data_IF_156025358018
#
_entry.id   IF_156025358018
#
_cell.length_a   1.000
_cell.length_b   1.000
_cell.length_c   1.000
_cell.angle_alpha   90.00
_cell.angle_beta   90.00
_cell.angle_gamma   90.00
#
_symmetry.space_group_name_H-M   'P 1'
#
loop_
_entity.id
_entity.type
_entity.pdbx_description
1 polymer ?
#
# COMPACT_ATOMS: atom_id res chain seq x y z
N UNK A 1 53.56 -9.62 -6.22
CA UNK A 1 53.14 -10.83 -7.18
C UNK A 1 53.96 -11.74 -6.28
N UNK A 2 54.76 -11.66 -5.81
CA UNK A 2 55.28 -12.86 -4.48
C UNK A 2 55.25 -13.08 -3.31
N UNK A 3 53.88 -12.32 -2.83
CA UNK A 3 53.15 -12.53 -1.77
C UNK A 3 51.99 -13.66 -1.02
N UNK A 4 52.00 -14.99 -0.96
CA UNK A 4 51.29 -15.95 -0.64
C UNK A 4 49.99 -15.14 -0.64
N UNK A 5 48.85 -15.78 -1.33
CA UNK A 5 47.41 -15.00 -0.92
C UNK A 5 47.06 -15.91 0.72
N UNK A 6 46.95 -15.42 1.71
CA UNK A 6 46.06 -16.47 2.20
C UNK A 6 44.33 -15.57 2.55
N UNK A 7 43.66 -17.08 3.01
CA UNK A 7 42.27 -16.33 2.91
C UNK A 7 42.12 -15.39 4.78
N UNK A 8 41.17 -14.28 4.66
CA UNK A 8 40.98 -13.94 5.99
C UNK A 8 40.34 -15.25 6.82
N UNK A 9 40.61 -15.37 7.68
CA UNK A 9 39.78 -16.45 9.07
C UNK A 9 39.28 -15.71 9.85
N UNK A 10 37.73 -15.57 9.76
CA UNK A 10 36.96 -14.73 10.94
C UNK A 10 35.77 -16.08 11.40
N UNK A 11 35.48 -15.77 12.89
CA UNK A 11 34.09 -16.56 13.01
C UNK A 11 32.96 -15.47 12.94
N UNK A 12 32.35 -16.10 12.51
CA UNK A 12 30.73 -15.66 11.81
C UNK A 12 30.17 -15.93 13.29
N UNK A 13 29.75 -14.68 13.46
CA UNK A 13 28.17 -14.31 14.36
C UNK A 13 27.29 -13.42 14.09
N UNK A 14 26.08 -13.54 14.80
CA UNK A 14 25.25 -13.01 14.07
C UNK A 14 24.23 -13.59 13.15
N UNK A 15 23.02 -13.28 13.59
CA UNK A 15 21.74 -14.15 12.29
C UNK A 15 21.70 -12.69 11.19
N UNK A 16 21.83 -13.15 9.72
CA UNK A 16 21.28 -12.38 8.65
C UNK A 16 20.26 -10.58 8.96
N UNK A 17 19.46 -11.29 10.18
CA UNK A 17 18.60 -10.27 10.21
C UNK A 17 18.86 -9.19 11.26
N UNK A 18 20.01 -9.55 11.45
CA UNK A 18 20.97 -8.37 12.60
C UNK A 18 22.13 -7.55 11.38
N UNK A 19 21.60 -7.71 10.41
CA UNK A 19 22.52 -7.02 9.30
C UNK A 19 21.96 -5.66 8.92
N UNK A 20 22.07 -4.30 8.68
CA UNK A 20 21.68 -3.35 8.74
C UNK A 20 21.03 -3.03 7.13
N UNK A 21 21.12 -4.12 6.21
CA UNK A 21 20.70 -3.88 4.89
C UNK A 21 19.61 -5.42 4.64
N UNK A 22 19.61 -5.59 5.65
CA UNK A 22 18.89 -6.90 5.50
C UNK A 22 17.10 -6.75 5.07
N UNK A 23 16.56 -4.92 6.05
CA UNK A 23 15.40 -5.25 5.79
C UNK A 23 15.31 -4.16 4.12
N UNK A 24 15.92 -3.60 3.62
CA UNK A 24 16.52 -2.86 2.29
C UNK A 24 16.63 -3.88 1.65
N UNK A 25 17.36 -5.10 1.76
CA UNK A 25 17.43 -6.39 0.57
C UNK A 25 16.32 -7.38 0.45
N UNK A 26 15.57 -7.18 1.68
CA UNK A 26 14.11 -8.21 1.46
C UNK A 26 13.37 -7.67 1.18
N UNK A 27 12.88 -6.09 1.39
CA UNK A 27 11.87 -5.40 0.49
C UNK A 27 12.63 -5.18 -1.15
N UNK A 28 13.37 -5.11 -1.46
CA UNK A 28 13.97 -4.88 -2.92
C UNK A 28 13.62 -7.12 -3.42
N UNK A 29 13.84 -8.04 -2.78
CA UNK A 29 13.62 -9.08 -3.18
C UNK A 29 11.97 -9.24 -2.94
N UNK A 30 11.25 -8.88 -2.22
CA UNK A 30 9.37 -8.89 -2.03
C UNK A 30 9.04 -8.20 -3.69
N UNK A 31 9.42 -6.67 -3.67
CA UNK A 31 9.00 -6.23 -4.82
C UNK A 31 9.50 -6.84 -5.92
N UNK A 32 10.71 -7.33 -6.37
CA UNK A 32 10.53 -8.24 -8.04
C UNK A 32 10.05 -8.94 -7.53
N UNK A 33 9.86 -10.13 -6.39
CA UNK A 33 9.20 -11.42 -6.57
C UNK A 33 7.51 -10.72 -6.83
N UNK A 34 6.67 -9.53 -6.45
CA UNK A 34 5.63 -9.14 -7.35
C UNK A 34 5.66 -8.41 -8.83
N UNK A 35 6.82 -8.89 -8.75
CA UNK A 35 6.85 -8.74 -10.99
C UNK A 35 7.36 -6.98 -11.14
N UNK A 36 7.62 -6.06 -10.28
CA UNK A 36 8.21 -4.94 -10.44
C UNK A 36 9.37 -5.15 -10.52
N UNK A 37 9.88 -3.81 -11.66
CA UNK A 37 11.54 -3.61 -11.97
C UNK A 37 11.84 -2.35 -11.25
N UNK A 38 13.24 -2.54 -10.68
CA UNK A 38 13.89 -1.87 -10.01
C UNK A 38 14.52 -0.84 -10.78
N UNK A 39 14.63 0.70 -10.34
CA UNK A 39 14.75 1.60 -11.03
C UNK A 39 15.93 2.65 -10.35
N UNK A 40 16.88 2.79 -10.65
CA UNK A 40 17.89 3.87 -9.57
C UNK A 40 18.15 5.04 -10.60
N UNK A 41 17.93 6.26 -9.81
CA UNK A 41 17.92 7.43 -9.91
C UNK A 41 18.94 8.47 -9.40
N UNK A 42 19.18 9.30 -10.15
CA UNK A 42 20.45 10.21 -9.25
C UNK A 42 19.57 10.86 -7.78
N UNK A 43 20.64 11.57 -6.85
CA UNK A 43 20.25 11.63 -5.85
C UNK A 43 20.15 13.30 -6.00
N UNK A 44 20.38 13.89 -7.12
CA UNK A 44 20.66 15.40 -7.10
C UNK A 44 19.58 15.85 -8.53
N UNK A 45 18.92 16.92 -8.17
CA UNK A 45 17.52 17.20 -9.08
C UNK A 45 17.70 18.43 -9.06
N UNK A 46 16.93 19.31 -10.18
CA UNK A 46 16.06 20.98 -10.10
C UNK A 46 15.32 21.16 -9.52
N UNK A 47 15.46 21.98 -8.92
CA UNK A 47 14.70 22.39 -7.44
C UNK A 47 12.84 22.14 -7.54
N UNK A 48 12.58 22.73 -8.93
CA UNK A 48 11.22 22.32 -9.89
C UNK A 48 10.56 20.73 -9.31
N UNK A 49 11.45 20.06 -9.39
CA UNK A 49 10.86 18.95 -9.51
C UNK A 49 10.77 18.31 -8.15
N UNK A 50 12.08 18.62 -7.11
CA UNK A 50 12.23 18.35 -5.57
C UNK A 50 10.92 18.59 -4.73
N UNK A 51 10.26 20.18 -5.64
CA UNK A 51 9.20 20.60 -4.81
C UNK A 51 8.00 20.10 -5.35
N UNK A 52 7.84 19.36 -6.35
CA UNK A 52 6.51 18.58 -7.05
C UNK A 52 5.62 17.88 -5.96
N UNK A 53 4.75 18.24 -5.86
CA UNK A 53 3.62 17.28 -5.11
C UNK A 53 4.11 17.72 -3.51
N UNK A 54 4.50 18.67 -3.21
CA UNK A 54 4.56 18.76 -1.63
C UNK A 54 4.63 19.93 -1.12
N UNK A 55 4.61 19.98 -0.51
CA UNK A 55 4.29 21.82 0.45
C UNK A 55 5.84 21.90 1.13
N UNK A 56 6.40 21.29 0.56
CA UNK A 56 8.23 22.52 0.88
C UNK A 56 8.37 23.26 0.51
N UNK A 57 9.41 23.84 0.78
CA UNK A 57 9.95 25.20 0.21
C UNK A 57 12.01 24.96 -0.11
N UNK A 58 11.86 26.02 -1.15
CA UNK A 58 13.61 25.76 -1.11
C UNK A 58 14.51 25.71 0.25
N UNK A 59 14.22 26.63 1.29
CA UNK A 59 14.79 26.22 2.42
C UNK A 59 14.85 24.87 2.84
N UNK A 60 13.59 23.69 2.58
CA UNK A 60 13.79 22.70 2.97
C UNK A 60 14.56 21.93 2.66
N UNK A 61 15.28 22.24 1.39
CA UNK A 61 15.66 21.01 0.25
C UNK A 61 17.62 21.38 0.63
N UNK A 62 18.57 20.37 0.78
CA UNK A 62 19.57 20.87 0.83
C UNK A 62 20.26 20.83 -0.96
N UNK A 63 20.95 22.50 -0.89
CA UNK A 63 21.62 22.64 -2.53
C UNK A 63 23.07 22.19 -2.37
N UNK A 64 23.44 21.66 -2.90
CA UNK A 64 24.30 21.88 -3.10
C UNK A 64 25.44 22.75 -3.66
N UNK A 65 26.42 22.75 -2.73
CA UNK A 65 27.34 24.39 -3.06
C UNK A 65 28.25 24.51 -4.31
N UNK A 66 28.73 23.58 -4.66
CA UNK A 66 29.66 23.76 -6.11
C UNK A 66 28.71 22.59 -7.36
N UNK A 67 27.45 22.44 -7.56
CA UNK A 67 26.61 21.66 -8.47
C UNK A 67 27.76 21.82 -9.89
N UNK A 68 27.53 20.90 -10.28
CA UNK A 68 27.70 20.15 -12.03
C UNK A 68 26.74 21.35 -12.68
N UNK A 69 25.52 21.25 -12.87
CA UNK A 69 24.90 21.97 -13.20
C UNK A 69 23.83 22.27 -12.50
N UNK A 70 22.63 23.21 -13.03
CA UNK A 70 21.64 23.68 -12.63
C UNK A 70 20.44 22.98 -12.19
N UNK A 71 20.39 21.75 -12.90
CA UNK A 71 19.51 20.32 -13.09
C UNK A 71 20.08 19.28 -11.97
N UNK A 72 20.88 19.47 -11.20
CA UNK A 72 21.58 19.12 -10.53
C UNK A 72 22.16 19.63 -9.06
N UNK A 73 21.54 20.78 -8.83
CA UNK A 73 21.57 21.51 -7.99
C UNK A 73 20.99 21.01 -6.51
N UNK A 74 20.10 20.20 -6.22
CA UNK A 74 19.73 20.47 -4.95
C UNK A 74 19.06 18.62 -4.82
N UNK A 75 19.62 18.05 -3.42
CA UNK A 75 19.48 16.45 -3.15
C UNK A 75 18.13 16.74 -2.94
N UNK A 76 17.29 15.21 -3.84
CA UNK A 76 16.18 14.68 -3.61
C UNK A 76 15.23 15.02 -2.56
N UNK A 77 14.15 15.56 -1.78
CA UNK A 77 13.68 15.22 -0.53
C UNK A 77 12.35 14.40 -0.38
N UNK A 78 12.43 13.64 -1.75
CA UNK A 78 11.60 12.19 -1.79
C UNK A 78 11.88 11.58 -3.11
N UNK A 79 11.03 10.07 -3.28
CA UNK A 79 11.71 9.55 -4.64
C UNK A 79 10.64 10.08 -6.04
N UNK A 80 9.71 10.96 -5.79
CA UNK A 80 8.37 11.32 -6.63
C UNK A 80 8.88 11.70 -7.87
N UNK A 81 10.09 12.69 -8.13
CA UNK A 81 10.57 13.45 -9.08
C UNK A 81 11.23 12.21 -9.94
N UNK A 82 11.98 11.20 -9.81
CA UNK A 82 12.21 10.25 -9.63
C UNK A 82 11.59 9.33 -10.80
N UNK A 83 10.49 8.83 -10.45
CA UNK A 83 9.47 8.07 -10.90
C UNK A 83 8.89 8.90 -11.87
N UNK A 84 8.48 9.98 -11.65
CA UNK A 84 8.16 11.03 -12.95
C UNK A 84 8.75 10.92 -13.93
N UNK A 85 10.34 11.18 -13.84
CA UNK A 85 11.22 11.60 -15.25
C UNK A 85 11.30 9.40 -15.54
N UNK A 86 11.18 8.78 -14.71
CA UNK A 86 11.52 7.09 -15.57
C UNK A 86 10.27 6.99 -16.11
N UNK A 87 8.74 7.23 -15.62
CA UNK A 87 7.55 6.83 -16.36
C UNK A 87 7.87 7.46 -17.66
N UNK A 88 7.78 9.35 -17.61
CA UNK A 88 8.00 9.71 -19.13
C UNK A 88 9.35 9.55 -19.93
N UNK A 89 10.43 9.23 -19.65
CA UNK A 89 11.44 8.68 -20.13
C UNK A 89 10.61 7.14 -21.45
N UNK A 90 9.93 6.37 -20.47
CA UNK A 90 9.92 4.86 -20.95
C UNK A 90 8.41 5.55 -22.19
N UNK A 91 7.35 6.39 -21.84
CA UNK A 91 6.24 6.59 -22.23
C UNK A 91 6.79 6.98 -23.96
N UNK A 92 7.49 8.28 -23.67
CA UNK A 92 8.29 8.71 -24.90
C UNK A 92 8.67 8.03 -25.46
N UNK A 93 9.27 6.86 -25.44
CA UNK A 93 9.22 5.12 -26.33
C UNK A 93 8.43 4.22 -26.21
N UNK A 94 6.83 4.50 -26.29
CA UNK A 94 6.02 3.70 -26.15
C UNK A 94 6.04 2.92 -25.79
N UNK A 95 6.92 2.84 -24.30
CA UNK A 95 6.45 1.80 -23.55
C UNK A 95 5.55 2.31 -21.78
N UNK A 96 4.46 1.66 -22.32
CA UNK A 96 3.21 2.18 -21.31
C UNK A 96 2.89 0.77 -20.20
N UNK A 97 3.14 -0.07 -20.63
CA UNK A 97 3.34 -0.93 -19.62
C UNK A 97 4.13 -0.81 -18.35
N UNK A 98 3.52 -0.64 -17.00
CA UNK A 98 5.13 -0.07 -16.47
C UNK A 98 4.79 -0.30 -15.07
N UNK A 99 5.67 -1.77 -14.53
CA UNK A 99 5.88 -1.25 -12.84
C UNK A 99 6.98 -1.47 -12.10
N UNK A 100 7.49 -0.09 -11.45
CA UNK A 100 8.41 0.07 -11.08
C UNK A 100 8.76 0.87 -10.18
N UNK A 101 9.68 0.19 -9.24
CA UNK A 101 10.21 0.60 -7.70
C UNK A 101 11.59 1.24 -7.43
N UNK A 102 11.61 2.14 -6.63
CA UNK A 102 12.92 2.34 -6.52
C UNK A 102 12.84 2.45 -4.92
N UNK A 103 14.31 2.04 -4.58
CA UNK A 103 14.38 2.49 -2.81
C UNK A 103 16.05 2.62 -2.64
N UNK A 104 15.57 4.01 -2.09
CA UNK A 104 16.32 5.23 -1.96
C UNK A 104 16.82 6.30 -1.05
N UNK A 105 18.35 6.82 -0.77
CA UNK A 105 18.03 7.95 0.15
C UNK A 105 17.79 9.21 -0.37
N UNK A 106 16.84 9.70 0.65
CA UNK A 106 16.37 11.44 0.29
C UNK A 106 16.52 12.41 1.40
N UNK A 107 16.45 13.00 1.48
CA UNK A 107 17.38 13.84 2.04
C UNK A 107 15.96 15.42 2.66
N UNK A 108 16.39 16.06 3.66
CA UNK A 108 15.61 17.52 3.92
C UNK A 108 15.96 17.99 5.03
N UNK A 109 16.17 19.42 5.24
CA UNK A 109 16.40 19.98 6.66
C UNK A 109 15.14 20.37 7.39
N UNK A 110 15.34 19.51 8.48
CA UNK A 110 14.37 20.05 9.72
C UNK A 110 15.41 20.64 10.66
N UNK A 111 15.01 21.61 11.14
CA UNK A 111 14.92 22.74 11.91
C UNK A 111 16.58 23.17 11.53
N UNK A 112 17.00 23.34 10.03
CA UNK A 112 18.55 23.71 9.76
C UNK A 112 19.40 22.78 9.23
N UNK A 113 18.66 21.50 10.06
CA UNK A 113 19.96 20.23 10.14
C UNK A 113 19.53 19.42 9.18
N UNK A 114 20.18 18.58 8.34
CA UNK A 114 20.32 17.40 7.49
C UNK A 114 19.45 16.62 8.28
N UNK A 115 18.53 15.93 7.40
CA UNK A 115 17.74 14.40 7.69
C UNK A 115 18.07 13.51 6.54
N UNK A 116 18.51 12.14 6.50
CA UNK A 116 18.33 11.90 5.37
C UNK A 116 17.63 10.32 6.27
N UNK A 117 16.84 9.78 4.91
CA UNK A 117 15.79 8.35 5.55
C UNK A 117 16.16 8.06 3.72
N UNK A 118 15.78 6.57 4.11
CA UNK A 118 15.60 5.58 3.09
C UNK A 118 14.37 5.84 2.47
N UNK A 119 13.44 6.28 1.73
CA UNK A 119 12.37 5.63 1.20
C UNK A 119 11.63 4.65 0.02
N UNK A 120 11.05 4.67 0.07
CA UNK A 120 10.34 3.14 -1.11
C UNK A 120 9.28 4.08 -1.84
N UNK A 121 9.69 3.64 -3.34
CA UNK A 121 8.66 4.54 -4.07
C UNK A 121 8.30 3.43 -5.15
N UNK A 122 6.79 3.31 -5.47
CA UNK A 122 6.31 2.65 -6.39
C UNK A 122 5.94 3.46 -7.73
N UNK A 123 5.85 2.90 -8.52
CA UNK A 123 4.73 3.86 -10.00
C UNK A 123 4.28 2.49 -11.05
N UNK A 124 2.97 2.32 -10.66
CA UNK A 124 2.16 1.82 -11.69
C UNK A 124 1.49 2.12 -13.03
N UNK A 125 1.54 2.12 -14.02
CA UNK A 125 0.77 2.23 -14.82
C UNK A 125 0.34 1.11 -16.11
N UNK A 126 -0.55 1.22 -17.31
CA UNK A 126 -0.77 0.05 -18.14
C UNK A 126 -1.59 -0.90 -18.15
N UNK A 127 -1.64 -1.69 -18.48
CA UNK A 127 -2.45 -3.11 -18.46
C UNK A 127 -2.19 -4.20 -17.53
N UNK A 128 -2.99 -4.47 -17.30
CA UNK A 128 -2.97 -5.16 -15.87
C UNK A 128 -2.29 -6.99 -15.94
N UNK A 129 -2.73 -7.27 -17.33
CA UNK A 129 -2.11 -8.89 -17.66
C UNK A 129 -1.71 -9.03 -19.04
N UNK A 130 -0.85 -7.64 -19.71
CA UNK A 130 -0.13 -7.56 -21.10
C UNK A 130 -0.17 -8.69 -21.73
N UNK A 131 0.33 -10.10 -21.45
CA UNK A 131 0.62 -11.46 -21.49
C UNK A 131 0.03 -12.23 -21.86
N UNK A 132 -1.59 -12.23 -20.85
CA UNK A 132 -2.76 -12.89 -21.01
C UNK A 132 -3.70 -12.69 -22.52
N UNK A 133 -4.40 -13.89 -22.88
CA UNK A 133 -5.19 -13.81 -23.87
C UNK A 133 -6.86 -13.68 -23.09
N UNK A 134 -7.87 -13.14 -23.88
CA UNK A 134 -9.01 -13.36 -23.59
C UNK A 134 -9.29 -11.85 -23.45
N UNK A 135 -10.54 -11.78 -22.05
CA UNK A 135 -11.38 -10.51 -22.01
C UNK A 135 -9.69 -9.71 -20.60
N UNK A 136 -9.06 -10.50 -20.02
CA UNK A 136 -7.89 -10.18 -19.44
C UNK A 136 -7.07 -9.37 -19.93
N UNK A 137 -6.76 -9.29 -21.07
CA UNK A 137 -5.80 -8.65 -21.83
C UNK A 137 -6.06 -7.15 -21.97
N UNK A 138 -7.62 -6.42 -21.98
CA UNK A 138 -7.89 -5.32 -21.87
C UNK A 138 -7.49 -4.88 -20.81
N UNK A 139 -7.76 -5.10 -19.01
CA UNK A 139 -8.11 -4.87 -17.88
C UNK A 139 -6.74 -3.89 -17.70
N UNK A 140 -7.11 -2.69 -17.27
CA UNK A 140 -5.86 -1.83 -17.10
C UNK A 140 -5.88 -1.86 -15.49
N UNK A 141 -4.35 -1.62 -14.98
CA UNK A 141 -4.46 -1.46 -13.82
C UNK A 141 -5.07 0.39 -13.04
N UNK A 142 -5.56 -0.15 -11.97
CA UNK A 142 -6.68 0.27 -11.33
C UNK A 142 -5.89 1.04 -9.77
N UNK A 143 -6.98 1.64 -9.18
CA UNK A 143 -6.28 2.06 -7.90
C UNK A 143 -6.40 0.79 -6.87
N UNK A 144 -7.10 -0.29 -6.88
CA UNK A 144 -7.54 -1.66 -6.41
C UNK A 144 -5.91 -2.61 -6.79
N UNK A 145 -5.93 -2.53 -7.98
CA UNK A 145 -4.31 -3.41 -8.21
C UNK A 145 -3.20 -2.82 -7.36
N UNK A 146 -3.10 -1.37 -7.04
CA UNK A 146 -1.93 -0.81 -6.56
C UNK A 146 -2.16 -1.23 -5.14
N UNK A 147 -3.12 -1.43 -4.13
CA UNK A 147 -4.24 -1.40 -3.10
C UNK A 147 -3.16 -3.22 -3.27
N UNK A 148 -3.99 -4.17 -3.62
CA UNK A 148 -3.59 -5.28 -3.42
C UNK A 148 -2.34 -5.69 -3.55
N UNK A 149 -1.21 -4.99 -4.55
CA UNK A 149 0.01 -5.33 -4.55
C UNK A 149 0.42 -4.60 -2.87
N UNK A 150 0.19 -3.86 -2.10
CA UNK A 150 0.68 -2.90 -1.18
C UNK A 150 0.65 -4.36 0.09
N UNK A 151 -1.06 -4.72 0.40
CA UNK A 151 -1.50 -5.25 1.00
C UNK A 151 -0.34 -6.80 0.94
N UNK A 152 -0.67 -7.46 -0.69
CA UNK A 152 0.42 -8.57 -0.31
C UNK A 152 1.61 -8.25 -0.07
N UNK A 153 2.65 -7.66 -0.25
CA UNK A 153 3.40 -7.02 0.27
C UNK A 153 3.92 -6.78 1.36
N UNK A 154 2.75 -6.44 1.79
CA UNK A 154 2.86 -6.57 3.78
C UNK A 154 2.45 -7.66 4.38
N UNK A 155 1.74 -8.26 3.99
CA UNK A 155 1.30 -9.62 4.78
C UNK A 155 2.10 -10.33 4.27
N UNK A 156 3.18 -10.50 3.15
CA UNK A 156 4.28 -11.38 3.05
C UNK A 156 5.54 -10.94 4.18
N UNK A 157 5.13 -9.85 5.11
CA UNK A 157 6.17 -9.48 5.92
C UNK A 157 5.57 -9.72 7.33
N UNK A 158 4.10 -10.28 7.12
CA UNK A 158 3.55 -10.56 8.50
C UNK A 158 2.66 -9.42 9.03
N UNK A 159 2.44 -8.46 8.23
CA UNK A 159 1.50 -7.55 8.83
C UNK A 159 0.15 -7.51 8.34
N UNK A 160 -0.48 -8.04 9.41
CA UNK A 160 -1.99 -8.45 8.90
C UNK A 160 -3.06 -7.30 9.71
N UNK A 161 -2.52 -6.57 10.15
CA UNK A 161 -3.76 -5.79 10.76
C UNK A 161 -3.46 -4.11 10.00
N UNK A 162 -3.87 -4.72 8.89
CA UNK A 162 -3.66 -3.35 8.00
C UNK A 162 -4.48 -2.48 8.09
N UNK A 163 -4.67 -0.94 8.23
CA UNK A 163 -5.52 -0.17 8.24
C UNK A 163 -5.45 0.84 6.82
N UNK A 164 -6.58 0.95 5.82
CA UNK A 164 -6.25 1.76 4.89
C UNK A 164 -7.44 2.69 5.12
N UNK A 165 -7.27 4.08 4.91
CA UNK A 165 -7.69 5.35 5.05
C UNK A 165 -7.59 6.27 3.99
N UNK A 166 -8.95 7.38 3.58
CA UNK A 166 -9.12 7.91 2.76
C UNK A 166 -7.90 9.09 3.31
N UNK A 167 -6.84 9.65 2.81
CA UNK A 167 -6.43 10.92 3.02
C UNK A 167 -6.10 12.33 2.26
N UNK A 168 -5.55 13.15 2.07
CA UNK A 168 -5.26 14.09 1.08
C UNK A 168 -3.83 14.27 0.90
N UNK A 169 -3.45 14.26 -0.22
CA UNK A 169 -1.82 14.58 0.03
C UNK A 169 -1.95 15.03 -1.56
N UNK A 170 -0.55 16.11 -1.70
CA UNK A 170 -0.75 17.06 -2.98
C UNK A 170 0.01 15.88 -4.26
N UNK A 171 0.51 14.97 -4.32
CA UNK A 171 0.75 14.10 -5.12
C UNK A 171 -0.30 13.97 -5.36
N UNK A 172 -0.94 13.19 -5.32
CA UNK A 172 -2.19 12.46 -5.89
C UNK A 172 -4.00 13.40 -5.96
N UNK A 173 -4.54 12.51 -6.93
CA UNK A 173 -5.87 13.24 -7.28
C UNK A 173 -6.12 13.00 -5.64
N UNK A 174 -7.74 14.22 -5.62
CA UNK A 174 -8.51 14.28 -5.18
C UNK A 174 -9.26 13.17 -5.07
N UNK A 175 -9.62 12.59 -3.91
CA UNK A 175 -10.57 11.33 -3.85
C UNK A 175 -10.16 10.14 -4.39
N UNK A 176 -8.76 9.66 -4.95
CA UNK A 176 -8.53 8.90 -4.99
C UNK A 176 -7.31 8.69 -4.39
N UNK A 177 -6.52 8.44 -2.71
CA UNK A 177 -5.63 8.27 -2.21
C UNK A 177 -6.04 8.14 -1.10
N UNK A 178 -4.96 7.57 -0.77
CA UNK A 178 -5.15 6.20 0.63
C UNK A 178 -3.66 6.37 1.73
N UNK A 179 -3.75 6.15 2.84
CA UNK A 179 -2.85 5.66 3.47
C UNK A 179 -2.49 4.34 3.90
N UNK A 180 -1.40 3.68 4.27
CA UNK A 180 -1.98 2.25 4.64
C UNK A 180 -1.06 1.84 6.08
N UNK A 181 -1.80 2.01 7.20
CA UNK A 181 -1.32 1.99 8.34
C UNK A 181 -1.27 0.66 9.14
N UNK A 182 0.00 0.68 9.96
CA UNK A 182 -0.11 -0.65 10.82
C UNK A 182 0.35 -0.07 12.42
N UNK A 183 -0.05 -0.51 13.57
CA UNK A 183 -0.09 -0.14 14.56
C UNK A 183 0.12 1.24 14.98
N UNK A 184 -0.96 2.02 14.27
CA UNK A 184 -0.76 3.15 14.38
C UNK A 184 0.24 4.04 13.48
N UNK A 185 1.11 3.79 13.00
CA UNK A 185 2.14 4.26 12.22
C UNK A 185 1.83 4.11 10.31
N UNK A 186 1.59 5.35 10.05
CA UNK A 186 1.95 5.00 8.79
C UNK A 186 2.79 4.61 7.77
N UNK A 187 2.73 3.81 6.94
CA UNK A 187 3.76 2.78 6.39
C UNK A 187 4.01 3.34 4.89
N UNK A 188 2.86 3.52 4.11
CA UNK A 188 2.96 4.10 2.81
C UNK A 188 1.77 5.13 2.64
N UNK A 189 1.74 6.09 1.83
CA UNK A 189 0.78 6.84 1.29
C UNK A 189 1.02 6.69 -0.62
N UNK A 190 -0.52 6.13 -0.98
CA UNK A 190 -0.63 5.92 -2.35
C UNK A 190 -1.95 6.20 -2.81
N UNK A 191 -2.09 6.30 -4.44
CA UNK A 191 -3.49 6.61 -4.64
C UNK A 191 -3.04 7.30 -6.96
N UNK A 192 -3.81 7.68 -7.03
CA UNK A 192 -3.76 8.10 -8.92
C UNK A 192 -2.53 9.47 -8.65
N UNK A 193 -2.09 9.48 -9.60
CA UNK A 193 -0.56 10.46 -9.41
C UNK A 193 -2.32 11.87 -9.77
N UNK A 194 -1.75 13.13 -9.36
CA UNK A 194 -2.08 14.00 -8.95
C UNK A 194 -2.25 14.88 -11.11
N UNK A 195 -3.03 15.65 -11.72
CA UNK A 195 -2.79 16.03 -12.99
C UNK A 195 -2.08 16.60 -13.21
N UNK A 196 -1.78 17.91 -11.94
CA UNK A 196 -0.64 18.62 -12.41
C UNK A 196 1.12 18.00 -12.56
N UNK A 197 0.98 17.26 -11.40
CA UNK A 197 2.26 16.02 -11.80
C UNK A 197 2.51 15.59 -13.36
N UNK A 198 1.44 14.63 -13.77
CA UNK A 198 1.23 14.11 -15.21
C UNK A 198 1.43 15.23 -16.26
N UNK A 199 2.11 16.31 -16.14
CA UNK A 199 1.11 17.39 -17.30
C UNK A 199 2.26 17.43 -17.76
N UNK A 200 2.16 17.03 -19.19
CA UNK A 200 3.06 16.74 -20.45
C UNK A 200 3.59 15.71 -20.42
N UNK A 201 3.11 14.44 -19.61
CA UNK A 201 3.83 12.90 -20.03
C UNK A 201 2.20 12.66 -20.67
N UNK A 202 2.57 11.81 -21.74
CA UNK A 202 1.59 11.42 -22.62
C UNK A 202 1.34 9.91 -22.64
N UNK A 203 1.11 10.02 -21.09
CA UNK A 203 0.10 8.93 -20.30
C UNK A 203 -1.16 8.29 -21.30
N UNK A 204 -0.66 7.21 -21.45
CA UNK A 204 -2.19 6.33 -22.22
C UNK A 204 -3.06 5.52 -21.17
N UNK A 205 -2.62 5.21 -20.22
CA UNK A 205 -3.51 4.86 -18.89
C UNK A 205 -3.03 5.58 -17.61
N UNK A 206 -4.01 5.66 -16.86
CA UNK A 206 -3.81 6.65 -15.62
C UNK A 206 -2.44 5.86 -14.87
N UNK A 207 -1.57 6.81 -13.81
CA UNK A 207 -0.64 6.33 -13.40
C UNK A 207 -0.48 6.32 -12.11
N UNK A 208 -0.40 5.32 -11.03
CA UNK A 208 -0.84 5.09 -9.80
C UNK A 208 0.58 5.07 -9.23
N UNK A 209 0.76 5.41 -7.94
CA UNK A 209 2.02 5.59 -7.17
C UNK A 209 2.29 5.69 -5.43
N UNK A 210 2.99 5.09 -5.51
CA UNK A 210 3.04 4.67 -3.62
C UNK A 210 4.27 4.96 -3.36
N UNK A 211 4.47 6.27 -1.75
CA UNK A 211 5.80 6.09 -1.56
C UNK A 211 5.85 6.06 0.09
N UNK A 212 6.56 5.63 0.64
CA UNK A 212 6.74 5.32 2.19
C UNK A 212 8.42 5.33 2.50
N UNK A 213 8.31 5.43 4.02
CA UNK A 213 9.69 5.61 4.82
C UNK A 213 10.11 4.07 5.41
N UNK A 214 10.95 3.62 4.07
CA UNK A 214 11.37 2.47 4.77
C UNK A 214 11.62 1.84 6.61
N UNK A 215 12.34 2.87 7.45
CA UNK A 215 12.54 2.94 8.22
C UNK A 215 11.13 2.71 9.13
N UNK A 216 10.11 3.52 9.26
CA UNK A 216 9.22 3.22 9.45
C UNK A 216 8.41 1.78 9.08
N UNK A 217 8.68 1.43 8.18
CA UNK A 217 7.95 -0.14 7.91
C UNK A 217 9.21 -1.01 8.10
N UNK A 218 10.05 -1.02 8.77
CA UNK A 218 11.08 -1.87 9.56
C UNK A 218 10.38 -2.03 11.10
N UNK A 219 9.82 -0.65 11.39
CA UNK A 219 9.71 -0.06 13.14
C UNK A 219 8.69 -0.71 13.22
N UNK A 220 7.84 -1.44 12.35
CA UNK A 220 6.56 -2.15 12.62
C UNK A 220 6.96 -3.68 12.72
N UNK A 221 6.82 -4.53 13.89
CA UNK A 221 7.55 -5.79 14.37
C UNK A 221 6.11 -6.60 13.75
N UNK A 222 6.59 -7.64 13.06
CA UNK A 222 5.46 -9.10 12.45
C UNK A 222 5.41 -9.20 14.35
N UNK A 223 4.34 -9.87 14.21
CA UNK A 223 3.85 -10.73 15.37
C UNK A 223 4.53 -12.13 15.32
N UNK A 224 5.17 -12.65 16.17
CA UNK A 224 5.62 -14.34 16.67
C UNK A 224 4.27 -14.92 15.89
N UNK A 225 4.82 -15.65 14.64
CA UNK A 225 4.34 -16.77 14.05
C UNK A 225 4.17 -18.07 15.18
N UNK A 226 3.58 -18.14 15.68
CA UNK A 226 2.60 -19.00 16.49
C UNK A 226 1.99 -20.25 15.97
N UNK A 227 2.45 -21.83 15.91
CA UNK A 227 1.55 -22.87 15.98
C UNK A 227 -0.11 -22.22 16.12
N UNK A 228 -0.84 -22.39 15.47
CA UNK A 228 -2.27 -22.74 15.78
C UNK A 228 -3.03 -24.28 15.12
N UNK A 229 -3.69 -24.90 16.04
CA UNK A 229 -3.82 -26.04 15.51
C UNK A 229 -4.88 -26.02 14.36
N UNK A 230 -5.00 -26.60 13.18
CA UNK A 230 -5.80 -26.97 12.00
C UNK A 230 -7.13 -27.24 12.97
N UNK A 231 -8.36 -26.73 12.39
CA UNK A 231 -9.38 -26.46 12.77
C UNK A 231 -10.07 -28.12 12.59
N UNK A 232 -10.56 -29.15 13.14
CA UNK A 232 -10.78 -30.12 13.12
C UNK A 232 -12.49 -29.75 12.87
N UNK A 233 -13.48 -28.98 12.91
CA UNK A 233 -14.37 -28.79 12.52
C UNK A 233 -14.87 -27.51 11.53
N UNK A 234 -15.91 -27.77 10.57
CA UNK A 234 -16.30 -26.56 9.54
C UNK A 234 -16.28 -25.53 9.63
N UNK A 235 -16.00 -24.15 9.21
CA UNK A 235 -16.98 -23.07 9.73
C UNK A 235 -18.05 -23.11 8.73
N UNK A 236 -18.57 -21.57 9.16
CA UNK A 236 -20.31 -21.49 8.72
C UNK A 236 -19.98 -20.39 7.92
N UNK A 237 -19.90 -19.99 7.27
CA UNK A 237 -20.23 -18.97 6.72
C UNK A 237 -21.78 -18.05 6.54
N UNK A 238 -21.86 -16.86 7.18
CA UNK A 238 -23.33 -16.08 6.92
C UNK A 238 -23.00 -14.51 6.39
N UNK A 239 -23.98 -14.82 5.28
CA UNK A 239 -23.77 -13.29 4.45
C UNK A 239 -24.36 -12.26 4.64
N UNK A 240 -24.41 -10.60 4.83
CA UNK A 240 -25.14 -9.94 5.04
C UNK A 240 -24.79 -8.57 4.54
N UNK A 241 -26.04 -8.27 4.42
CA UNK A 241 -26.06 -6.98 2.93
C UNK A 241 -27.39 -5.77 4.06
N UNK A 242 -26.54 -4.67 3.53
CA UNK A 242 -27.09 -3.32 4.07
C UNK A 242 -26.69 -2.36 3.45
N UNK A 243 -27.96 -1.25 3.14
CA UNK A 243 -27.62 0.09 2.34
C UNK A 243 -27.13 1.20 3.53
N UNK A 244 -25.78 1.29 2.92
CA UNK A 244 -24.83 2.42 3.47
C UNK A 244 -24.78 3.70 2.60
N UNK A 245 -25.03 4.78 3.12
CA UNK A 245 -24.51 6.48 2.93
C UNK A 245 -23.26 6.02 2.04
N UNK A 246 -23.02 6.62 0.83
CA UNK A 246 -21.41 6.69 0.09
C UNK A 246 -20.66 7.62 0.74
N UNK A 247 -20.72 7.74 1.85
CA UNK A 247 -19.35 8.40 3.09
C UNK A 247 -19.36 7.03 3.61
N UNK A 248 -19.66 6.00 4.14
CA UNK A 248 -19.28 5.07 5.17
C UNK A 248 -18.36 4.37 4.38
N UNK A 249 -16.72 4.46 4.96
CA UNK A 249 -16.20 3.07 4.62
C UNK A 249 -15.97 1.88 4.81
N UNK A 250 -15.65 1.03 4.23
CA UNK A 250 -15.40 -0.54 4.17
C UNK A 250 -14.48 -0.21 5.66
N UNK A 251 -13.44 0.21 6.15
CA UNK A 251 -12.65 0.18 7.17
C UNK A 251 -13.38 0.67 8.46
N UNK A 252 -14.35 1.39 8.38
CA UNK A 252 -15.29 2.03 9.58
C UNK A 252 -16.06 0.08 9.79
N UNK A 253 -16.92 -0.84 8.78
CA UNK A 253 -17.25 -1.32 9.36
C UNK A 253 -16.35 -2.28 9.75
N UNK A 254 -15.66 -2.64 9.13
CA UNK A 254 -14.64 -3.66 9.80
C UNK A 254 -13.99 -3.46 11.47
N UNK A 255 -13.75 -2.22 11.67
CA UNK A 255 -13.53 -1.54 12.95
C UNK A 255 -14.81 -1.90 14.08
N UNK A 256 -16.03 -1.96 13.45
CA UNK A 256 -16.81 -1.64 14.14
C UNK A 256 -16.97 -2.98 14.55
N UNK A 257 -17.08 -3.80 13.50
CA UNK A 257 -16.88 -5.52 13.63
C UNK A 257 -16.08 -6.19 14.69
N UNK A 258 -15.08 -5.94 14.68
CA UNK A 258 -13.54 -6.22 15.22
C UNK A 258 -13.72 -5.22 16.60
N UNK A 259 -14.71 -4.74 16.95
CA UNK A 259 -14.54 -3.78 18.32
C UNK A 259 -15.69 -4.44 18.96
N UNK A 260 -16.63 -5.67 18.50
CA UNK A 260 -17.17 -6.26 18.81
C UNK A 260 -16.88 -7.61 19.56
N UNK A 261 -15.56 -7.91 19.58
CA UNK A 261 -14.52 -9.31 19.38
C UNK A 261 -15.54 -10.62 19.81
N UNK A 262 -16.79 -10.68 18.58
CA UNK A 262 -17.32 -11.55 18.87
C UNK A 262 -16.40 -12.83 18.99
N UNK A 263 -16.83 -13.90 19.45
CA UNK A 263 -16.43 -15.21 19.90
C UNK A 263 -16.07 -16.09 18.55
N UNK A 264 -15.47 -17.16 17.97
CA UNK A 264 -15.52 -17.53 16.50
C UNK A 264 -15.85 -17.12 15.64
N UNK A 265 -15.76 -15.57 14.97
CA UNK A 265 -15.58 -14.76 14.36
C UNK A 265 -14.09 -15.15 13.66
N UNK A 266 -13.92 -15.50 12.43
CA UNK A 266 -12.89 -16.05 12.17
C UNK A 266 -12.61 -14.62 10.36
N UNK A 267 -13.29 -14.82 9.70
CA UNK A 267 -13.11 -13.94 8.68
C UNK A 267 -14.11 -12.66 8.20
N UNK A 268 -13.86 -12.02 7.67
CA UNK A 268 -15.11 -10.79 7.20
C UNK A 268 -14.65 -10.39 5.99
N UNK A 269 -15.46 -11.01 5.21
CA UNK A 269 -15.05 -10.36 3.53
C UNK A 269 -16.41 -9.78 2.55
N UNK A 270 -15.69 -8.66 2.80
CA UNK A 270 -16.67 -7.89 1.24
C UNK A 270 -16.52 -8.30 0.10
N UNK A 271 -18.03 -9.40 -0.64
CA UNK A 271 -17.58 -9.63 -1.56
C UNK A 271 -18.71 -8.87 -2.88
N UNK A 272 -19.32 -7.95 -2.41
CA UNK A 272 -20.11 -7.07 -3.64
C UNK A 272 -20.50 -5.84 -2.98
N UNK A 273 -20.27 -4.49 -4.27
CA UNK A 273 -21.28 -3.71 -3.90
C UNK A 273 -21.75 -3.02 -4.85
N UNK A 274 -23.05 -2.95 -4.48
CA UNK A 274 -24.05 -3.04 -5.54
C UNK A 274 -24.51 -0.85 -5.26
N UNK A 275 -24.25 -0.30 -6.51
CA UNK A 275 -24.76 0.94 -6.19
C UNK A 275 -25.95 1.54 -7.65
N UNK A 276 -26.65 1.77 -7.40
CA UNK A 276 -28.02 1.94 -8.21
C UNK A 276 -28.75 2.70 -7.67
N UNK A 277 -28.35 4.15 -7.95
CA UNK A 277 -29.36 5.19 -7.63
C UNK A 277 -31.23 5.07 -7.60
N UNK A 278 -31.54 4.36 -8.53
CA UNK A 278 -32.84 4.37 -9.06
C UNK A 278 -33.54 3.24 -8.10
N UNK A 279 -32.54 2.46 -7.36
CA UNK A 279 -33.23 1.21 -6.62
C UNK A 279 -32.96 1.72 -5.32
N UNK A 280 -31.64 2.20 -4.93
CA UNK A 280 -30.81 2.39 -3.17
C UNK A 280 -31.48 3.86 -3.36
N UNK A 281 -31.60 4.80 -3.99
CA UNK A 281 -31.96 5.96 -3.93
C UNK A 281 -30.54 7.04 -4.00
N UNK A 282 -30.06 8.38 -4.36
CA UNK A 282 -29.18 9.22 -4.59
C UNK A 282 -28.05 9.34 -3.36
N UNK A 283 -26.95 8.97 -3.55
CA UNK A 283 -25.72 8.82 -2.17
C UNK A 283 -25.61 7.68 -1.49
N UNK A 284 -26.77 6.39 -2.17
CA UNK A 284 -26.21 5.53 -1.20
C UNK A 284 -25.83 3.99 -2.30
N UNK A 285 -25.01 2.88 -1.13
CA UNK A 285 -24.79 1.46 -2.00
C UNK A 285 -25.43 0.75 -1.11
N UNK A 286 -25.30 -0.35 -1.40
CA UNK A 286 -25.31 -2.13 -0.85
C UNK A 286 -24.21 -2.45 -0.44
N UNK A 287 -23.86 -2.87 0.35
CA UNK A 287 -22.68 -3.70 1.12
C UNK A 287 -22.80 -4.93 1.11
N UNK A 288 -22.83 -5.51 1.04
CA UNK A 288 -22.56 -7.58 0.79
C UNK A 288 -21.75 -7.98 1.73
N UNK A 289 -21.24 -8.81 3.14
CA UNK A 289 -20.07 -9.04 3.64
C UNK A 289 -20.50 -10.65 3.78
N UNK A 290 -19.29 -11.64 3.56
CA UNK A 290 -19.47 -13.14 4.41
C UNK A 290 -18.71 -13.16 5.57
N UNK A 291 -19.47 -13.55 6.37
CA UNK A 291 -19.13 -13.41 7.64
C UNK A 291 -18.57 -15.17 8.27
N UNK A 292 -17.36 -15.63 8.48
CA UNK A 292 -17.03 -16.71 8.41
C UNK A 292 -16.61 -16.97 10.39
N UNK A 293 -17.63 -18.24 10.60
CA UNK A 293 -17.66 -18.72 12.03
C UNK A 293 -16.99 -19.68 11.82
N UNK A 294 -15.69 -20.14 12.94
CA UNK A 294 -15.37 -21.60 13.50
C UNK A 294 -15.14 -21.70 14.80
N UNK A 295 -15.80 -22.80 15.64
CA UNK A 295 -15.17 -23.15 16.81
C UNK A 295 -14.41 -24.47 16.77
N UNK A 296 -13.12 -24.26 17.35
CA UNK A 296 -11.78 -25.08 16.96
C UNK A 296 -12.51 -26.66 17.97
N UNK A 297 -13.48 -26.54 18.95
CA UNK A 297 -13.59 -27.95 19.69
C UNK A 297 -15.13 -28.20 19.71
N UNK A 298 -15.94 -28.24 18.33
CA UNK A 298 -17.60 -28.52 18.09
C UNK A 298 -17.97 -27.87 16.61
N UNK A 299 -18.75 -28.22 16.10
CA UNK A 299 -19.36 -27.88 15.05
C UNK A 299 -20.60 -26.43 16.08
N UNK A 300 -20.65 -25.78 14.58
CA UNK A 300 -21.55 -24.66 15.09
C UNK A 300 -23.08 -24.87 14.72
N UNK A 301 -23.92 -24.97 15.75
CA UNK A 301 -25.46 -24.82 15.39
C UNK A 301 -26.11 -23.42 14.31
N UNK A 302 -26.62 -23.66 13.79
CA UNK A 302 -27.18 -22.87 12.96
C UNK A 302 -27.92 -21.46 14.21
N UNK A 303 -28.34 -22.13 14.35
CA UNK A 303 -29.08 -21.02 16.24
C UNK A 303 -28.12 -20.10 16.62
N UNK A 304 -26.78 -20.66 16.90
CA UNK A 304 -25.72 -20.26 17.49
C UNK A 304 -25.31 -18.99 16.54
N UNK A 305 -24.72 -19.38 15.25
CA UNK A 305 -24.56 -18.36 14.54
C UNK A 305 -25.30 -17.52 13.89
N UNK A 306 -26.55 -17.67 14.08
CA UNK A 306 -27.98 -16.96 13.40
C UNK A 306 -27.72 -15.92 14.40
N UNK A 307 -27.43 -15.65 15.87
CA UNK A 307 -27.35 -15.28 16.98
C UNK A 307 -26.17 -14.29 17.52
N UNK A 308 -24.86 -14.39 16.89
CA UNK A 308 -24.13 -14.18 15.90
C UNK A 308 -24.48 -12.88 14.81
N UNK A 309 -24.65 -13.45 13.87
CA UNK A 309 -25.32 -12.62 12.51
C UNK A 309 -25.99 -11.84 13.14
N UNK A 310 -27.35 -11.78 13.70
CA UNK A 310 -28.00 -10.97 14.06
C UNK A 310 -27.61 -9.53 15.06
N UNK A 311 -26.89 -10.15 15.63
CA UNK A 311 -25.55 -9.25 17.08
C UNK A 311 -24.75 -8.15 15.80
N UNK A 312 -24.30 -8.92 14.80
CA UNK A 312 -23.36 -7.92 14.11
C UNK A 312 -24.37 -6.90 13.42
N UNK A 313 -25.44 -7.55 12.94
CA UNK A 313 -26.63 -6.50 11.76
C UNK A 313 -27.14 -5.64 12.43
N UNK A 314 -27.64 -5.78 14.08
CA UNK A 314 -28.14 -4.94 15.14
C UNK A 314 -26.54 -3.83 15.09
N UNK A 315 -25.72 -4.14 15.56
CA UNK A 315 -24.93 -3.06 15.87
C UNK A 315 -24.12 -2.60 14.43
N UNK A 316 -24.43 -3.13 13.31
CA UNK A 316 -23.77 -2.24 12.44
C UNK A 316 -25.13 -0.83 11.65
N UNK A 317 -26.40 -1.76 12.11
CA UNK A 317 -27.71 -0.51 11.84
C UNK A 317 -27.36 0.53 12.97
N UNK A 318 -27.13 0.43 13.99
CA UNK A 318 -27.09 1.32 15.50
C UNK A 318 -26.13 2.32 15.53
N UNK A 319 -24.80 1.64 14.91
CA UNK A 319 -23.68 2.89 15.18
C UNK A 319 -23.14 3.22 13.77
N UNK A 320 -23.64 2.67 12.63
CA UNK A 320 -23.29 3.63 11.64
C UNK A 320 -24.68 3.50 10.07
N UNK A 321 -25.73 3.57 10.92
CA UNK A 321 -26.85 4.19 10.07
C UNK A 321 -27.45 3.47 8.74
N UNK A 322 -26.74 1.98 9.08
CA UNK A 322 -27.07 1.23 7.94
C UNK A 322 -28.18 0.63 7.79
N UNK A 323 -29.36 0.85 6.57
CA UNK A 323 -30.60 0.00 6.71
C UNK A 323 -29.96 -1.43 6.49
N UNK A 324 -31.03 -2.54 7.12
CA UNK A 324 -30.20 -3.79 6.79
C UNK A 324 -31.90 -4.29 5.62
N UNK A 325 -31.13 -5.15 4.99
CA UNK A 325 -31.89 -5.95 3.65
C UNK A 325 -32.11 -7.13 4.23
#
# INVERSE_FOLDING_TARGET
>A
DSIPEAPAIARLGGSASEDRFFGLEKARAELLSLGLDEIMNYSMWPLADCLAGSTLQEADILRVSNPISIDTAYLRPNLLGGLLKVVNHNVSRNTHDLRIFEIGRVFQLKNGKPVERTEIGIALSGRRQPERYGAEKTENIDFFCLKGLLESWLEARGLHNLRCEAVQHLAFREGACASMSADGKELLVFGEAAPALVKGIRLRFPLFLALGDLAVLESVAAPEKKYCELPQFPGTARDISFVAPSGLTHQKILDTIAAMRLPMLEKVELFDIFADEKVLGAGRHSMSYSLTFCNPERTLTDDEVNKLQERVRRVLAEKLEVELR
#
